data_IF_681057510610
#
_entry.id   IF_681057510610
#
_cell.length_a   1.000
_cell.length_b   1.000
_cell.length_c   1.000
_cell.angle_alpha   90.00
_cell.angle_beta   90.00
_cell.angle_gamma   90.00
#
_symmetry.space_group_name_H-M   'P 1'
#
loop_
_entity.id
_entity.type
_entity.pdbx_description
1 polymer ?
#
# COMPACT_ATOMS: atom_id res chain seq x y z
N UNK A 1 -3.91 25.39 13.14
CA UNK A 1 -3.69 24.41 12.09
C UNK A 1 -4.65 23.15 12.50
N UNK A 2 -5.43 23.01 11.52
CA UNK A 2 -6.36 22.21 11.25
C UNK A 2 -6.25 20.91 10.69
N UNK A 3 -5.93 20.13 11.89
CA UNK A 3 -5.55 18.12 11.50
C UNK A 3 -6.25 17.88 10.45
N UNK A 4 -7.58 17.90 10.40
CA UNK A 4 -7.94 16.87 9.90
C UNK A 4 -8.04 17.24 8.09
N UNK A 5 -7.47 19.02 7.78
CA UNK A 5 -7.60 19.19 6.61
C UNK A 5 -5.96 18.60 6.22
N UNK A 6 -4.94 18.25 6.91
CA UNK A 6 -3.59 17.57 7.11
C UNK A 6 -3.75 16.71 6.54
N UNK A 7 -4.87 15.52 7.76
CA UNK A 7 -4.97 13.96 6.96
C UNK A 7 -5.42 14.10 5.47
N UNK A 8 -6.46 14.88 5.48
CA UNK A 8 -6.55 14.77 4.09
C UNK A 8 -5.85 15.24 3.00
N UNK A 9 -4.91 15.90 3.10
CA UNK A 9 -3.85 16.27 2.38
C UNK A 9 -2.93 15.12 2.16
N UNK A 10 -2.67 14.56 3.29
CA UNK A 10 -1.61 12.99 3.28
C UNK A 10 -2.59 12.45 2.66
N UNK A 11 -3.43 11.48 2.80
CA UNK A 11 -4.12 10.63 2.21
C UNK A 11 -4.70 11.37 0.62
N UNK A 12 -4.88 12.23 -0.02
CA UNK A 12 -4.58 12.47 -1.24
C UNK A 12 -3.57 12.72 -1.95
N UNK A 13 -2.35 12.79 -1.45
CA UNK A 13 -1.07 12.31 -1.27
C UNK A 13 -0.55 11.37 -1.43
N UNK A 14 -1.39 10.61 -1.05
CA UNK A 14 -1.00 8.68 -1.37
C UNK A 14 -0.09 8.72 -0.16
N UNK A 15 0.57 9.60 0.82
CA UNK A 15 1.39 9.07 1.67
C UNK A 15 0.72 9.08 2.94
N UNK A 16 1.04 7.75 3.70
CA UNK A 16 0.32 7.46 5.49
C UNK A 16 0.85 8.25 6.12
N UNK A 17 -0.24 8.45 7.47
CA UNK A 17 0.10 8.95 8.28
C UNK A 17 -0.34 8.24 9.69
N UNK A 18 -0.51 8.55 10.61
CA UNK A 18 -0.61 8.36 12.30
C UNK A 18 -1.30 9.47 12.78
N UNK A 19 -2.39 9.13 12.82
CA UNK A 19 -3.35 10.72 14.22
C UNK A 19 -3.13 9.70 15.69
N UNK A 20 -2.18 10.69 16.54
CA UNK A 20 -2.70 10.50 17.92
C UNK A 20 -3.44 10.93 18.83
N UNK A 21 -4.37 10.40 19.55
CA UNK A 21 -5.48 11.09 20.56
C UNK A 21 -5.09 10.80 21.60
N UNK A 22 -5.50 11.90 22.69
CA UNK A 22 -5.81 11.59 24.04
C UNK A 22 -6.87 10.58 24.45
N UNK A 23 -6.81 9.92 24.92
CA UNK A 23 -8.17 8.43 25.59
C UNK A 23 -8.51 9.43 26.23
N UNK A 24 -7.51 8.78 27.44
CA UNK A 24 -7.93 9.18 28.89
C UNK A 24 -6.73 9.83 29.88
N UNK A 25 -7.33 10.66 30.63
CA UNK A 25 -6.14 11.24 31.20
C UNK A 25 -6.40 11.66 32.64
N UNK A 26 -5.90 11.19 33.45
CA UNK A 26 -5.67 11.36 34.99
C UNK A 26 -4.53 12.32 35.64
N UNK A 27 -4.59 12.86 36.80
CA UNK A 27 -4.07 13.40 37.51
C UNK A 27 -3.58 14.71 36.96
N UNK A 28 -1.96 15.48 37.36
CA UNK A 28 -1.46 16.88 36.44
C UNK A 28 -0.62 16.33 35.28
N UNK A 29 -1.69 17.00 33.92
CA UNK A 29 -1.13 16.13 32.63
C UNK A 29 -0.94 17.71 32.10
N UNK A 30 0.25 18.15 31.32
CA UNK A 30 0.16 19.44 30.22
C UNK A 30 -0.48 19.30 28.84
N UNK A 31 -1.74 18.52 29.08
CA UNK A 31 -2.47 18.34 27.28
C UNK A 31 -4.17 18.68 27.75
N UNK A 32 -4.65 19.41 27.11
CA UNK A 32 -6.28 19.37 27.03
C UNK A 32 -6.51 18.23 26.56
N UNK A 33 -8.01 17.98 27.36
CA UNK A 33 -8.64 16.59 26.89
C UNK A 33 -8.75 16.30 25.20
N UNK A 34 -8.73 17.20 24.31
CA UNK A 34 -9.13 17.07 23.15
C UNK A 34 -7.55 17.29 22.51
N UNK A 35 -6.64 17.48 22.46
CA UNK A 35 -5.38 17.47 22.10
C UNK A 35 -4.97 16.28 20.92
N UNK A 36 -4.73 16.43 19.56
CA UNK A 36 -4.16 15.58 19.05
C UNK A 36 -3.37 16.44 18.00
N UNK A 37 -2.52 15.26 17.54
CA UNK A 37 -1.50 15.06 16.73
C UNK A 37 -1.40 14.57 15.61
N UNK A 38 -0.55 14.72 14.43
CA UNK A 38 -0.59 13.88 13.56
C UNK A 38 0.97 13.66 13.16
N UNK A 39 1.35 12.54 13.12
CA UNK A 39 2.78 12.19 12.78
C UNK A 39 2.43 11.69 11.15
N UNK A 40 3.46 12.33 10.20
CA UNK A 40 3.84 11.84 8.64
C UNK A 40 4.78 10.68 8.49
N UNK A 41 4.71 10.09 7.47
CA UNK A 41 5.98 9.41 6.99
C UNK A 41 7.05 9.67 7.61
N UNK A 42 7.35 10.86 6.98
CA UNK A 42 8.46 11.56 7.39
C UNK A 42 9.08 11.88 8.64
N UNK A 43 8.78 11.36 9.48
CA UNK A 43 8.53 12.07 10.82
C UNK A 43 7.77 13.26 11.17
N UNK A 44 8.19 14.24 10.32
CA UNK A 44 6.80 15.92 10.62
C UNK A 44 5.64 15.48 11.06
N UNK A 45 5.36 16.28 12.31
CA UNK A 45 4.36 16.31 13.15
C UNK A 45 3.05 17.70 12.59
N UNK A 46 1.76 17.76 13.08
CA UNK A 46 1.11 18.50 12.92
C UNK A 46 0.20 18.53 14.04
N UNK A 47 0.34 19.96 15.36
CA UNK A 47 -0.47 19.52 16.22
C UNK A 47 0.68 19.14 17.32
N UNK A 48 0.24 18.66 19.06
CA UNK A 48 0.63 18.44 19.74
C UNK A 48 -0.42 17.86 20.72
N UNK A 49 0.42 16.77 21.52
CA UNK A 49 -0.39 16.13 22.31
C UNK A 49 0.10 16.41 24.23
N UNK A 50 0.95 17.26 23.99
CA UNK A 50 1.61 18.04 25.45
C UNK A 50 2.66 18.16 25.36
N UNK A 51 3.71 17.62 24.29
CA UNK A 51 5.29 17.87 24.49
C UNK A 51 6.06 16.74 25.56
N UNK A 52 7.36 17.17 25.47
CA UNK A 52 8.22 16.10 26.26
C UNK A 52 7.93 14.60 25.68
N UNK A 53 8.24 13.69 26.92
CA UNK A 53 8.96 12.56 26.64
C UNK A 53 7.45 11.67 26.44
N UNK A 54 6.59 12.21 27.19
CA UNK A 54 4.98 11.02 26.22
C UNK A 54 4.71 11.33 25.16
N UNK A 55 5.27 12.43 24.40
CA UNK A 55 4.57 12.91 22.95
C UNK A 55 6.07 12.50 22.17
N UNK A 56 7.08 12.29 22.36
CA UNK A 56 8.37 11.79 22.01
C UNK A 56 7.60 10.23 21.65
N UNK A 57 7.53 9.74 22.91
CA UNK A 57 7.00 8.06 22.90
C UNK A 57 6.00 7.80 22.21
N UNK A 58 4.78 8.35 22.02
CA UNK A 58 3.88 8.69 20.96
C UNK A 58 4.37 8.61 19.61
N UNK A 59 5.61 9.50 19.16
CA UNK A 59 5.71 9.18 17.97
C UNK A 59 6.41 8.23 17.37
N UNK A 60 7.10 7.62 18.37
CA UNK A 60 7.94 6.22 17.99
C UNK A 60 6.87 5.16 17.53
N UNK A 61 6.02 4.89 18.63
CA UNK A 61 4.77 4.06 18.26
C UNK A 61 4.41 4.32 16.48
N UNK A 62 3.85 5.99 16.57
CA UNK A 62 3.12 6.53 15.46
C UNK A 62 3.78 5.79 14.03
N UNK A 63 4.93 5.85 14.59
CA UNK A 63 6.09 5.20 13.09
C UNK A 63 5.80 3.43 12.73
N UNK A 64 5.65 3.18 13.90
CA UNK A 64 5.70 1.84 13.78
C UNK A 64 4.35 1.34 13.49
N UNK A 65 3.09 2.16 13.57
CA UNK A 65 1.73 2.25 13.16
C UNK A 65 1.39 2.61 12.13
N UNK A 66 2.45 3.53 11.30
CA UNK A 66 2.26 3.63 9.64
C UNK A 66 3.31 3.06 9.20
N UNK A 67 4.41 2.29 9.86
CA UNK A 67 4.90 1.05 8.64
C UNK A 67 3.98 0.01 8.46
N UNK A 68 3.16 -0.22 9.88
CA UNK A 68 2.46 -1.77 9.66
C UNK A 68 1.17 -1.45 9.24
N UNK A 69 0.69 -0.24 9.19
CA UNK A 69 -1.22 -0.01 8.89
C UNK A 69 -1.71 -0.36 9.83
N UNK A 70 -1.58 -1.13 11.69
CA UNK A 70 -2.22 -1.02 12.47
C UNK A 70 -2.27 0.04 13.44
N UNK A 71 -3.64 0.12 13.92
CA UNK A 71 -3.47 0.95 14.98
C UNK A 71 -3.38 0.11 16.41
N UNK A 72 -2.95 1.19 17.43
CA UNK A 72 -2.16 0.93 18.69
C UNK A 72 -2.98 1.24 19.87
N UNK A 73 -2.98 1.53 20.83
CA UNK A 73 -2.59 1.57 22.58
C UNK A 73 -1.64 1.64 22.69
N UNK A 74 -1.44 3.02 23.25
CA UNK A 74 0.02 2.95 24.33
C UNK A 74 -0.62 4.03 25.69
N UNK A 75 0.01 3.32 26.77
CA UNK A 75 -0.53 3.85 28.04
C UNK A 75 0.69 4.63 28.63
N UNK A 76 0.69 5.44 29.38
CA UNK A 76 2.55 6.43 29.77
C UNK A 76 1.62 6.42 31.20
N UNK A 77 2.43 5.77 31.91
CA UNK A 77 2.69 6.42 33.84
C UNK A 77 3.57 7.49 33.63
N UNK A 78 3.24 8.81 34.01
CA UNK A 78 4.27 9.83 34.67
C UNK A 78 4.97 9.46 36.04
N UNK A 79 4.66 8.33 36.29
CA UNK A 79 5.11 8.28 38.02
C UNK A 79 6.03 7.72 38.19
N UNK A 80 6.56 6.40 37.51
CA UNK A 80 7.53 5.37 37.34
C UNK A 80 8.64 5.45 36.09
N UNK A 81 8.86 6.19 36.21
CA UNK A 81 10.09 6.67 35.17
C UNK A 81 11.45 7.53 35.67
N UNK A 82 11.86 7.32 36.83
CA UNK A 82 12.71 8.09 37.82
C UNK A 82 14.30 8.72 36.12
N UNK A 83 14.40 7.78 35.57
CA UNK A 83 15.40 8.00 34.25
C UNK A 83 14.86 9.06 32.82
N UNK A 84 13.88 9.67 33.11
CA UNK A 84 13.26 10.56 32.61
C UNK A 84 13.07 11.63 33.35
N UNK A 85 14.21 12.47 33.97
CA UNK A 85 14.16 13.79 34.54
C UNK A 85 14.12 14.99 33.57
N UNK A 86 12.78 15.22 33.23
CA UNK A 86 12.09 16.42 32.26
C UNK A 86 12.04 17.19 32.79
N UNK A 87 11.96 17.57 34.07
CA UNK A 87 11.59 18.75 34.66
C UNK A 87 9.90 19.16 34.99
N UNK A 88 9.40 17.84 34.36
CA UNK A 88 7.81 17.83 35.16
C UNK A 88 7.55 17.06 36.16
N UNK A 89 6.87 18.18 37.18
CA UNK A 89 6.16 17.69 38.63
C UNK A 89 5.31 17.00 38.19
N UNK A 90 4.37 16.76 36.75
CA UNK A 90 3.41 16.48 36.77
C UNK A 90 2.72 14.26 36.87
N UNK A 91 2.36 14.27 38.41
CA UNK A 91 2.01 13.16 38.40
C UNK A 91 0.62 12.62 37.55
N UNK A 92 0.52 11.70 36.58
CA UNK A 92 -0.43 11.69 36.25
C UNK A 92 -0.32 9.99 35.35
N UNK A 93 -1.67 9.57 34.39
CA UNK A 93 -1.91 8.64 33.52
C UNK A 93 -2.10 8.97 32.16
N UNK A 94 -1.34 8.59 31.05
CA UNK A 94 -1.87 9.12 29.75
C UNK A 94 -2.39 8.23 29.00
N UNK A 95 -3.73 7.94 28.39
CA UNK A 95 -3.29 6.95 27.36
C UNK A 95 -3.86 7.49 25.93
N UNK A 96 -3.10 7.13 24.58
CA UNK A 96 -3.11 7.64 23.36
C UNK A 96 -3.58 6.24 22.44
N UNK A 97 -4.34 6.75 21.87
CA UNK A 97 -5.48 5.89 20.81
C UNK A 97 -3.97 6.51 19.86
N UNK A 98 -3.57 5.96 19.00
CA UNK A 98 -2.70 5.60 17.91
C UNK A 98 -3.35 5.06 16.52
N UNK A 99 -4.17 5.94 15.54
CA UNK A 99 -4.77 5.90 14.92
C UNK A 99 -3.78 5.21 13.32
N UNK A 100 -4.07 4.36 12.54
CA UNK A 100 -3.20 4.40 11.12
C UNK A 100 -3.68 5.11 10.16
N UNK A 101 -3.89 6.38 9.49
CA UNK A 101 -4.37 6.56 8.82
C UNK A 101 -3.74 6.03 6.85
N UNK A 102 -4.43 5.12 6.52
CA UNK A 102 -3.40 5.03 5.16
C UNK A 102 -4.15 5.52 3.88
N UNK A 103 -3.39 5.90 3.41
CA UNK A 103 -3.95 6.21 2.17
C UNK A 103 -4.81 5.52 1.16
N UNK A 104 -6.46 5.57 0.18
CA UNK A 104 -6.68 5.25 -0.83
C UNK A 104 -5.58 4.55 -1.83
N UNK A 105 -6.01 3.49 -2.21
CA UNK A 105 -5.27 2.71 -3.26
C UNK A 105 -6.20 2.90 -4.48
N UNK A 106 -5.63 3.45 -5.86
CA UNK A 106 -6.41 2.83 -6.80
C UNK A 106 -5.28 2.15 -7.88
N UNK A 107 -6.12 1.00 -8.57
CA UNK A 107 -5.49 0.79 -9.72
C UNK A 107 -5.42 1.59 -10.70
N UNK A 108 -4.78 2.01 -11.85
CA UNK A 108 -4.50 2.39 -12.84
C UNK A 108 -4.77 0.74 -14.03
N UNK A 109 -5.61 0.86 -14.54
CA UNK A 109 -5.72 -0.52 -15.51
C UNK A 109 -6.01 -0.21 -16.70
N UNK A 110 -4.93 -0.52 -17.55
CA UNK A 110 -4.29 -0.11 -19.35
C UNK A 110 -4.46 -1.30 -19.87
N UNK A 111 -5.79 -1.56 -20.16
CA UNK A 111 -6.52 -2.51 -21.03
C UNK A 111 -7.89 -3.17 -20.54
N UNK A 112 -8.85 -2.54 -20.94
CA UNK A 112 -10.24 -2.57 -20.77
C UNK A 112 -10.87 -4.28 -21.25
N UNK A 113 -9.69 -4.81 -21.98
CA UNK A 113 -9.98 -6.42 -22.65
C UNK A 113 -10.29 -7.35 -21.62
N UNK A 114 -10.11 -8.64 -21.70
CA UNK A 114 -10.64 -9.50 -20.90
C UNK A 114 -9.88 -9.69 -19.38
N UNK A 115 -8.61 -9.98 -19.41
CA UNK A 115 -8.01 -10.06 -18.28
C UNK A 115 -8.04 -8.19 -17.22
N UNK A 116 -7.89 -6.91 -17.83
CA UNK A 116 -8.55 -6.18 -17.27
C UNK A 116 -9.96 -6.14 -16.54
N UNK A 117 -10.57 -6.44 -17.26
CA UNK A 117 -12.11 -6.70 -16.95
C UNK A 117 -12.08 -7.37 -15.49
N UNK A 118 -11.52 -8.89 -15.50
CA UNK A 118 -11.83 -9.76 -14.30
C UNK A 118 -10.43 -9.33 -13.01
N UNK A 119 -9.94 -8.26 -13.93
CA UNK A 119 -8.39 -7.79 -12.81
C UNK A 119 -9.38 -6.41 -12.01
N UNK A 120 -10.17 -5.96 -12.76
CA UNK A 120 -11.44 -5.03 -11.80
C UNK A 120 -11.71 -5.47 -10.80
N UNK A 121 -12.63 -6.19 -11.50
CA UNK A 121 -13.88 -7.06 -10.51
C UNK A 121 -13.19 -7.59 -9.48
N UNK A 122 -11.90 -7.99 -9.68
CA UNK A 122 -11.03 -8.69 -8.16
C UNK A 122 -10.53 -7.44 -7.43
N UNK A 123 -10.24 -6.81 -8.05
CA UNK A 123 -9.44 -5.07 -7.71
C UNK A 123 -10.58 -4.67 -6.68
N UNK A 124 -11.74 -4.46 -7.22
CA UNK A 124 -13.38 -4.33 -6.25
C UNK A 124 -13.41 -4.74 -5.01
N UNK A 125 -13.19 -5.88 -5.11
CA UNK A 125 -13.70 -7.11 -4.15
C UNK A 125 -12.23 -6.83 -2.99
N UNK A 126 -11.34 -6.66 -3.36
CA UNK A 126 -10.32 -6.41 -2.44
C UNK A 126 -10.38 -4.99 -1.69
N UNK A 127 -11.27 -4.35 -2.25
CA UNK A 127 -12.16 -2.68 -1.76
C UNK A 127 -10.40 -1.45 -1.80
N UNK A 128 -10.09 -2.28 -3.67
CA UNK A 128 -9.17 -1.17 -4.49
C UNK A 128 -10.30 -0.40 -5.33
N UNK A 129 -9.89 0.86 -5.39
CA UNK A 129 -10.51 2.32 -5.94
C UNK A 129 -10.16 1.64 -7.59
N UNK A 130 -10.51 1.59 -8.62
CA UNK A 130 -10.32 1.41 -10.09
C UNK A 130 -10.55 1.97 -11.38
N UNK A 131 -9.70 2.61 -12.03
CA UNK A 131 -9.10 3.73 -13.23
C UNK A 131 -9.51 2.36 -14.22
N UNK A 132 -10.28 2.66 -15.42
CA UNK A 132 -9.80 2.10 -16.42
C UNK A 132 -9.50 2.88 -17.64
N UNK A 133 -8.57 1.93 -18.39
CA UNK A 133 -7.91 3.47 -19.81
C UNK A 133 -7.68 2.56 -21.17
N UNK A 134 -8.61 2.47 -21.86
CA UNK A 134 -8.22 1.63 -23.16
C UNK A 134 -8.39 2.32 -24.65
N UNK A 135 -7.46 2.50 -25.54
CA UNK A 135 -7.54 3.39 -26.75
C UNK A 135 -8.94 2.96 -27.33
N UNK A 136 -9.84 2.39 -27.10
CA UNK A 136 -11.35 1.74 -27.50
C UNK A 136 -12.32 2.47 -26.96
N UNK A 137 -13.15 2.87 -27.11
CA UNK A 137 -14.36 3.48 -26.23
C UNK A 137 -15.26 2.57 -25.54
N UNK A 138 -15.27 0.97 -26.68
CA UNK A 138 -15.92 0.15 -26.23
C UNK A 138 -15.32 -0.92 -24.45
N UNK A 139 -14.10 -0.78 -24.52
CA UNK A 139 -13.51 -1.40 -23.38
C UNK A 139 -13.26 -0.34 -22.49
N UNK A 140 -13.72 0.92 -22.27
CA UNK A 140 -13.31 1.61 -21.21
C UNK A 140 -14.43 2.61 -21.20
N UNK A 141 -15.69 2.05 -20.58
CA UNK A 141 -16.90 3.16 -20.42
C UNK A 141 -17.36 2.80 -19.10
N UNK A 142 -18.49 3.51 -18.98
CA UNK A 142 -18.98 3.35 -17.30
C UNK A 142 -20.41 1.91 -17.70
N UNK A 143 -20.73 1.73 -18.27
CA UNK A 143 -21.64 0.34 -19.03
C UNK A 143 -20.73 -0.76 -18.53
N UNK A 144 -19.78 -1.09 -18.69
CA UNK A 144 -18.77 -2.13 -18.22
C UNK A 144 -18.17 -2.34 -17.51
N UNK A 145 -17.58 -1.12 -16.63
CA UNK A 145 -17.01 -0.73 -16.02
C UNK A 145 -18.13 0.22 -14.48
N UNK A 146 -18.81 -0.26 -14.09
CA UNK A 146 -20.09 0.76 -13.62
C UNK A 146 -19.57 0.98 -12.09
N UNK A 147 -18.63 0.31 -11.56
CA UNK A 147 -17.79 0.49 -10.22
C UNK A 147 -16.24 0.80 -10.02
N UNK A 148 -15.75 1.29 -11.40
CA UNK A 148 -14.85 1.95 -11.04
C UNK A 148 -14.94 3.67 -11.11
N UNK A 149 -14.22 4.34 -10.76
CA UNK A 149 -14.39 5.60 -10.11
C UNK A 149 -14.02 6.74 -11.53
N UNK A 150 -13.45 6.27 -12.18
CA UNK A 150 -13.67 6.57 -13.77
C UNK A 150 -12.90 5.88 -14.81
N UNK A 151 -13.53 6.10 -15.96
CA UNK A 151 -12.95 5.42 -17.44
C UNK A 151 -12.15 6.21 -18.36
N UNK A 152 -11.55 6.34 -18.94
CA UNK A 152 -10.77 6.89 -19.89
C UNK A 152 -10.66 6.38 -21.32
N UNK A 153 -11.29 6.48 -22.14
CA UNK A 153 -11.03 6.37 -23.73
C UNK A 153 -10.46 6.88 -24.70
N UNK A 154 -9.81 6.47 -25.84
CA UNK A 154 -8.87 7.32 -26.86
C UNK A 154 -7.55 7.12 -26.61
N UNK A 155 -6.61 8.17 -27.47
CA UNK A 155 -5.64 8.20 -27.72
C UNK A 155 -4.71 8.24 -26.09
N UNK A 156 -3.94 7.71 -25.78
CA UNK A 156 -3.18 7.70 -24.55
C UNK A 156 -3.05 8.56 -23.49
N UNK A 157 -2.03 9.29 -24.41
CA UNK A 157 -1.83 10.87 -24.10
C UNK A 157 -2.80 11.83 -23.50
N UNK A 158 -4.44 11.25 -24.21
CA UNK A 158 -5.82 12.35 -23.77
C UNK A 158 -5.84 11.80 -22.84
N UNK A 159 -6.02 10.27 -22.71
CA UNK A 159 -6.94 9.62 -21.46
C UNK A 159 -5.94 9.48 -20.40
N UNK A 160 -5.28 9.88 -20.38
CA UNK A 160 -4.09 9.92 -19.08
C UNK A 160 -3.62 11.43 -18.92
N UNK A 161 -3.77 12.42 -19.67
CA UNK A 161 -3.89 13.91 -18.99
C UNK A 161 -4.70 14.27 -17.89
N UNK A 162 -5.91 13.54 -17.35
CA UNK A 162 -6.44 13.96 -16.50
C UNK A 162 -6.19 13.11 -15.38
N UNK A 163 -5.19 12.27 -15.56
CA UNK A 163 -5.13 11.26 -14.31
C UNK A 163 -3.96 11.86 -13.44
N UNK A 164 -4.05 11.48 -12.18
CA UNK A 164 -2.71 11.88 -11.19
C UNK A 164 -2.37 10.91 -10.23
N UNK A 165 -2.02 9.77 -10.57
CA UNK A 165 -1.57 8.75 -9.76
C UNK A 165 0.04 9.15 -8.44
N UNK A 166 -0.43 8.61 -7.42
CA UNK A 166 0.64 9.03 -6.31
C UNK A 166 1.16 8.07 -5.80
N UNK A 167 1.93 7.84 -4.91
CA UNK A 167 2.93 6.79 -3.98
C UNK A 167 2.13 5.60 -3.78
N UNK A 168 0.84 5.75 -3.10
CA UNK A 168 0.02 4.45 -3.22
C UNK A 168 -0.85 3.41 -4.16
N UNK A 169 -0.93 4.38 -5.15
CA UNK A 169 -1.13 3.80 -6.74
C UNK A 169 -0.25 2.92 -7.38
N UNK A 170 -1.19 1.90 -7.59
CA UNK A 170 -0.74 0.60 -8.82
C UNK A 170 -1.26 0.94 -9.98
N UNK A 171 -0.38 0.41 -11.51
CA UNK A 171 -0.56 0.15 -12.49
C UNK A 171 -0.36 -1.10 -12.88
N UNK A 172 -1.58 -1.45 -13.71
CA UNK A 172 -1.52 -2.42 -14.04
C UNK A 172 -1.75 -2.38 -15.94
N UNK A 173 -0.86 -2.94 -16.78
CA UNK A 173 -0.86 -2.80 -17.86
C UNK A 173 -1.14 -4.16 -18.92
N UNK A 174 -1.84 -4.52 -19.63
CA UNK A 174 -2.70 -5.00 -20.35
C UNK A 174 -2.91 -4.51 -21.91
N UNK A 175 -3.12 -4.23 -22.30
CA UNK A 175 -2.63 -3.45 -23.60
C UNK A 175 -3.15 -4.76 -24.60
N UNK A 176 -3.79 -4.24 -26.17
CA UNK A 176 -3.93 -4.97 -26.90
C UNK A 176 -2.63 -5.47 -27.56
N UNK A 177 -1.78 -4.72 -27.40
CA UNK A 177 -0.32 -4.75 -28.42
C UNK A 177 1.24 -3.94 -27.70
N UNK A 178 1.70 -4.47 -28.28
CA UNK A 178 2.96 -3.96 -27.38
C UNK A 178 3.81 -2.38 -27.90
N UNK A 179 3.06 -1.99 -28.62
CA UNK A 179 3.46 -0.42 -28.71
C UNK A 179 2.77 0.41 -28.27
N UNK A 180 1.11 -0.21 -27.27
CA UNK A 180 0.91 0.71 -26.11
C UNK A 180 1.15 -0.24 -24.99
N UNK A 181 1.72 -1.13 -24.69
CA UNK A 181 2.22 -1.32 -23.35
C UNK A 181 3.13 -0.67 -23.29
N UNK A 182 4.00 -0.54 -24.52
CA UNK A 182 5.23 0.39 -24.49
C UNK A 182 4.93 1.72 -24.23
N UNK A 183 3.77 2.12 -24.61
CA UNK A 183 3.55 3.86 -24.28
C UNK A 183 2.92 3.68 -22.85
N UNK A 184 1.95 2.84 -22.59
CA UNK A 184 1.55 3.21 -20.94
C UNK A 184 2.52 2.93 -19.86
N UNK A 185 3.99 1.75 -20.52
CA UNK A 185 4.77 1.63 -19.42
C UNK A 185 5.25 3.02 -19.53
N UNK A 186 5.76 3.64 -20.32
CA UNK A 186 6.44 5.04 -20.50
C UNK A 186 5.74 5.78 -19.64
N UNK A 187 4.72 6.52 -19.52
CA UNK A 187 3.50 6.86 -18.95
C UNK A 187 3.82 6.70 -17.24
N UNK A 188 3.76 5.52 -16.68
CA UNK A 188 4.00 4.79 -15.18
C UNK A 188 5.22 4.70 -15.43
N UNK A 189 6.21 5.44 -15.88
CA UNK A 189 7.40 5.12 -15.25
C UNK A 189 7.90 6.89 -14.94
N UNK A 190 7.00 7.53 -15.53
CA UNK A 190 7.18 8.63 -15.02
C UNK A 190 6.14 9.29 -14.22
N UNK A 191 5.57 8.35 -13.37
CA UNK A 191 4.43 9.31 -12.84
C UNK A 191 5.33 8.10 -11.14
N UNK A 192 4.45 8.64 -10.30
CA UNK A 192 5.29 8.78 -8.74
C UNK A 192 4.75 7.40 -8.15
N UNK A 193 3.62 6.36 -9.18
CA UNK A 193 2.86 5.26 -8.68
C UNK A 193 4.16 4.08 -8.14
N UNK A 194 3.86 3.68 -6.82
CA UNK A 194 4.51 2.52 -6.30
C UNK A 194 4.70 1.23 -7.17
N UNK A 195 3.76 0.77 -7.33
CA UNK A 195 3.41 -0.58 -8.42
C UNK A 195 3.50 -0.25 -9.91
N UNK A 196 3.97 -1.04 -10.64
CA UNK A 196 4.06 -0.81 -12.06
C UNK A 196 4.18 -2.59 -12.57
N UNK A 197 2.65 -3.36 -12.89
CA UNK A 197 2.96 -4.42 -13.18
C UNK A 197 2.40 -4.48 -15.10
N UNK A 198 3.04 -5.36 -15.80
CA UNK A 198 3.08 -5.29 -17.27
C UNK A 198 2.98 -6.94 -17.82
N UNK A 199 2.06 -7.14 -18.23
CA UNK A 199 1.77 -8.55 -18.80
C UNK A 199 2.39 -8.79 -19.91
N UNK A 200 3.02 -9.55 -20.40
CA UNK A 200 3.80 -10.40 -21.58
C UNK A 200 4.60 -10.84 -21.00
N UNK A 201 4.75 -12.17 -22.68
CA UNK A 201 6.31 -12.67 -22.62
C UNK A 201 7.42 -12.30 -21.99
N UNK A 202 8.70 -13.12 -21.51
CA UNK A 202 9.83 -12.66 -21.46
C UNK A 202 10.53 -11.54 -22.40
N UNK A 203 10.25 -12.00 -23.58
CA UNK A 203 10.99 -11.88 -24.82
C UNK A 203 10.23 -10.50 -25.27
N UNK A 204 8.56 -10.27 -25.08
CA UNK A 204 7.78 -8.54 -24.68
C UNK A 204 8.41 -7.81 -24.43
N UNK A 205 8.62 -8.37 -22.83
CA UNK A 205 9.06 -7.41 -21.92
C UNK A 205 10.61 -6.85 -22.68
N UNK A 206 11.50 -7.76 -22.77
CA UNK A 206 12.69 -7.37 -23.22
C UNK A 206 13.12 -6.54 -24.14
N UNK A 207 12.06 -6.41 -25.10
CA UNK A 207 11.58 -5.83 -26.72
C UNK A 207 11.52 -4.00 -25.67
N UNK A 208 10.08 -4.07 -24.81
CA UNK A 208 9.84 -2.76 -24.76
C UNK A 208 10.88 -1.96 -23.48
N UNK A 209 11.65 -3.09 -22.88
CA UNK A 209 13.04 -2.47 -21.95
C UNK A 209 13.95 -1.43 -23.11
N UNK A 210 14.09 -2.58 -23.89
CA UNK A 210 15.18 -1.90 -25.02
C UNK A 210 14.57 -0.41 -25.58
N UNK A 211 13.52 -0.70 -26.32
CA UNK A 211 12.84 0.59 -26.57
C UNK A 211 12.78 1.70 -25.56
N UNK A 212 12.35 1.74 -24.62
CA UNK A 212 12.44 2.30 -23.51
C UNK A 212 13.98 3.19 -22.93
N UNK A 213 14.77 2.32 -23.08
CA UNK A 213 15.84 2.88 -22.90
C UNK A 213 17.09 3.68 -24.24
N UNK A 214 16.20 3.18 -25.09
CA UNK A 214 16.68 4.10 -26.65
C UNK A 214 16.17 5.36 -26.55
N UNK A 215 14.94 5.53 -25.78
CA UNK A 215 13.99 7.05 -25.46
C UNK A 215 14.46 7.20 -24.04
N UNK A 216 15.39 7.18 -23.85
CA UNK A 216 16.23 7.90 -22.48
C UNK A 216 16.06 7.66 -20.96
N UNK A 217 14.85 6.28 -20.66
CA UNK A 217 14.57 5.51 -19.40
C UNK A 217 16.02 5.05 -19.42
N UNK A 218 16.54 4.91 -18.09
CA UNK A 218 17.74 4.01 -16.87
C UNK A 218 17.32 2.75 -16.85
N UNK A 219 17.99 2.26 -16.47
CA UNK A 219 17.66 1.00 -15.84
C UNK A 219 17.22 1.43 -14.55
N UNK A 220 17.60 1.81 -13.60
CA UNK A 220 16.36 2.29 -12.19
C UNK A 220 15.42 2.40 -12.38
N UNK A 221 14.76 3.17 -13.44
CA UNK A 221 13.30 3.30 -13.63
C UNK A 221 12.69 1.91 -13.81
N UNK A 222 13.17 0.79 -14.26
CA UNK A 222 12.90 -0.64 -13.99
C UNK A 222 12.67 -1.31 -13.15
N UNK A 223 13.46 -0.74 -11.90
CA UNK A 223 13.18 -1.59 -10.74
C UNK A 223 12.23 -1.92 -9.92
N UNK A 224 11.08 -0.84 -10.22
CA UNK A 224 9.87 -0.95 -9.82
C UNK A 224 8.84 -1.36 -10.80
N UNK A 225 9.21 -2.06 -11.74
CA UNK A 225 8.48 -2.56 -12.66
C UNK A 225 8.45 -4.11 -12.50
N UNK A 226 7.34 -5.12 -12.44
CA UNK A 226 7.15 -6.17 -12.59
C UNK A 226 6.51 -6.84 -13.47
N UNK A 227 7.16 -7.53 -14.97
CA UNK A 227 7.19 -7.81 -15.83
C UNK A 227 8.09 -9.10 -16.04
N UNK A 228 7.96 -10.02 -16.35
CA UNK A 228 5.91 -10.46 -16.73
C UNK A 228 5.53 -10.22 -14.84
N UNK A 229 4.07 -9.60 -15.32
CA UNK A 229 3.07 -9.29 -14.01
C UNK A 229 2.72 -10.85 -13.29
N UNK A 230 2.17 -10.68 -11.99
CA UNK A 230 1.80 -11.97 -11.44
C UNK A 230 2.47 -12.93 -10.41
N UNK A 231 1.94 -13.57 -9.41
CA UNK A 231 2.60 -14.59 -9.39
C UNK A 231 2.52 -15.97 -10.18
N UNK A 232 3.48 -16.33 -10.11
CA UNK A 232 4.05 -18.01 -10.49
C UNK A 232 3.44 -19.13 -10.04
N UNK A 233 2.14 -19.02 -10.55
CA UNK A 233 1.27 -20.08 -10.15
C UNK A 233 0.61 -20.87 -11.10
N UNK A 234 1.25 -20.87 -12.25
CA UNK A 234 0.83 -21.73 -13.60
C UNK A 234 0.02 -21.33 -14.01
N UNK A 235 -0.71 -19.90 -14.01
CA UNK A 235 -1.82 -19.66 -14.09
C UNK A 235 -2.33 -19.57 -15.90
N UNK A 236 -3.21 -20.03 -16.49
CA UNK A 236 -3.39 -19.93 -18.01
C UNK A 236 -4.75 -19.34 -18.04
N UNK A 237 -5.28 -18.27 -18.72
CA UNK A 237 -6.45 -17.45 -19.20
C UNK A 237 -6.54 -16.34 -18.74
N UNK A 238 -7.23 -15.47 -18.80
CA UNK A 238 -7.40 -14.32 -18.18
C UNK A 238 -7.90 -13.83 -16.92
N UNK A 239 -8.60 -15.30 -16.33
CA UNK A 239 -9.52 -15.53 -15.10
C UNK A 239 -8.20 -15.50 -14.02
N UNK A 240 -7.42 -16.32 -14.37
CA UNK A 240 -6.23 -17.07 -13.76
C UNK A 240 -5.28 -15.95 -13.49
N UNK A 241 -4.87 -15.50 -14.74
CA UNK A 241 -3.93 -14.59 -14.45
C UNK A 241 -4.61 -13.18 -14.16
N UNK A 242 -5.78 -13.36 -13.84
CA UNK A 242 -6.29 -11.96 -12.87
C UNK A 242 -6.09 -11.98 -11.46
N UNK A 243 -5.80 -13.41 -11.15
CA UNK A 243 -5.71 -14.10 -9.49
C UNK A 243 -4.51 -14.14 -9.44
N UNK A 244 -3.55 -14.37 -10.45
CA UNK A 244 -2.11 -14.28 -10.06
C UNK A 244 -1.35 -12.92 -10.21
N UNK A 245 -2.07 -11.73 -10.88
CA UNK A 245 -2.00 -9.97 -10.92
C UNK A 245 -2.57 -9.59 -9.40
N UNK A 246 -3.45 -9.99 -9.03
CA UNK A 246 -4.10 -9.32 -8.30
C UNK A 246 -3.46 -9.88 -6.76
N UNK A 247 -3.47 -11.04 -7.03
CA UNK A 247 -2.14 -11.60 -5.32
C UNK A 247 -0.77 -11.07 -5.70
N UNK A 248 -0.13 -10.60 -6.73
CA UNK A 248 0.82 -9.59 -6.43
C UNK A 248 0.93 -8.52 -6.01
N UNK A 249 -0.02 -7.62 -6.80
CA UNK A 249 -0.57 -6.57 -5.98
C UNK A 249 -0.77 -6.55 -4.10
N UNK A 250 -1.58 -7.54 -3.77
CA UNK A 250 -1.59 -7.50 -2.76
C UNK A 250 -0.36 -7.97 -1.65
N UNK A 251 0.91 -8.55 -2.58
CA UNK A 251 1.75 -8.74 -1.69
C UNK A 251 3.03 -7.76 -1.58
N UNK A 252 2.79 -7.11 -2.82
CA UNK A 252 3.06 -5.41 -3.08
C UNK A 252 2.55 -4.66 -1.37
N UNK A 253 1.63 -4.44 -1.84
CA UNK A 253 0.55 -3.61 -0.77
C UNK A 253 1.09 -3.94 1.04
N UNK A 254 1.36 -5.16 0.95
CA UNK A 254 1.48 -5.96 2.63
C UNK A 254 3.27 -5.79 2.63
N UNK A 255 3.75 -5.18 1.99
CA UNK A 255 5.51 -5.27 1.80
C UNK A 255 6.07 -6.96 2.03
N UNK A 256 5.09 -7.69 1.89
CA UNK A 256 5.39 -9.22 1.55
C UNK A 256 6.71 -9.50 0.89
N UNK A 257 8.07 -9.75 1.59
CA UNK A 257 9.21 -10.22 0.65
C UNK A 257 9.04 -11.62 0.23
N UNK A 258 8.65 -12.39 0.48
CA UNK A 258 8.80 -13.90 0.04
C UNK A 258 7.03 -14.34 -0.36
N UNK A 259 6.58 -14.42 -1.47
CA UNK A 259 4.74 -15.28 -1.33
C UNK A 259 5.54 -16.97 -0.85
N UNK A 260 4.48 -17.20 -0.01
CA UNK A 260 4.73 -19.01 -0.30
C UNK A 260 3.47 -19.15 0.59
N UNK A 261 3.15 -20.51 0.65
CA UNK A 261 1.96 -21.62 0.74
C UNK A 261 2.38 -21.62 2.28
N UNK A 262 0.67 -21.25 2.84
CA UNK A 262 1.46 -21.62 4.24
C UNK A 262 1.73 -23.54 4.63
N UNK A 263 2.34 -23.08 5.07
CA UNK A 263 2.50 -25.21 5.52
C UNK A 263 1.77 -25.22 6.37
N UNK A 264 1.24 -27.04 6.16
CA UNK A 264 0.79 -27.59 6.22
C UNK A 264 1.12 -28.16 7.62
N UNK A 265 0.22 -27.45 8.89
CA UNK A 265 0.19 -27.81 10.12
C UNK A 265 0.00 -29.04 10.28
N UNK A 266 -0.32 -29.61 9.60
CA UNK A 266 -0.28 -31.34 9.75
C UNK A 266 1.38 -32.38 10.15
N UNK A 267 2.13 -31.36 9.76
CA UNK A 267 3.58 -31.85 10.07
C UNK A 267 4.63 -31.76 11.51
N UNK A 268 3.69 -30.11 11.92
CA UNK A 268 4.43 -29.73 13.17
C UNK A 268 3.51 -31.07 14.43
N UNK A 269 2.05 -31.61 14.38
CA UNK A 269 1.65 -32.51 14.90
C UNK A 269 2.09 -33.80 15.19
N UNK A 270 2.63 -34.11 14.03
CA UNK A 270 3.49 -35.50 13.94
C UNK A 270 4.68 -36.63 14.72
N UNK A 271 5.08 -35.10 15.30
CA UNK A 271 6.92 -34.32 15.56
C UNK A 271 6.86 -35.29 17.29
N UNK A 272 5.86 -35.12 18.19
CA UNK A 272 5.84 -35.59 19.51
C UNK A 272 6.50 -37.23 19.54
N UNK A 273 5.55 -38.37 18.85
CA UNK A 273 5.34 -39.47 19.14
C UNK A 273 6.24 -40.27 18.50
N UNK A 274 7.70 -39.76 17.88
CA UNK A 274 8.47 -40.18 17.41
C UNK A 274 9.91 -40.14 18.45
N UNK A 275 9.99 -38.91 19.08
CA UNK A 275 10.96 -38.54 19.50
C UNK A 275 10.84 -39.62 21.15
N UNK A 276 9.30 -39.61 21.74
CA UNK A 276 9.20 -40.22 22.75
C UNK A 276 9.25 -42.20 22.09
N UNK A 277 8.96 -42.67 21.29
CA UNK A 277 9.60 -43.97 20.74
C UNK A 277 10.71 -44.33 20.97
N UNK A 278 11.85 -43.60 20.27
CA UNK A 278 13.44 -43.65 20.36
C UNK A 278 13.70 -43.46 22.11
N UNK A 279 13.20 -42.66 22.56
CA UNK A 279 13.40 -42.61 24.27
C UNK A 279 13.38 -43.63 24.72
N UNK A 280 12.08 -44.47 24.71
CA UNK A 280 11.76 -46.00 25.20
C UNK A 280 12.53 -47.14 24.90
N UNK A 281 13.29 -46.78 23.80
CA UNK A 281 14.18 -47.93 23.39
C UNK A 281 15.33 -48.17 23.09
N UNK A 282 16.43 -47.35 24.07
CA UNK A 282 17.43 -47.42 24.68
C UNK A 282 17.24 -47.42 26.17
#
# INVERSE_FOLDING_TARGET
>A
MDIFKEIVRERDAGRPSALISIITQSGSTPSATAARMLVRADGSIAGTVGGGAAEGRAIMVAREVIATGQSQMLAIDLHENPTLDLGMICGGHLQFHIEAIMPNRTVYIFGGGHVGFVTEQLCRTLGLETVVIDDRPEFANPERFPAAVSTHAGPLAEATAPLSPNASSLVFIAMRGHALDQEALAWALGTPAGYIGMIGSRRKVLTVYRNLTAMGFDAEAFARVRAPVGLDIGAEGPEEIAVAVTAEMIAHIRGAAKVRPFTRIMGDCEQPKEAALRAAAG
#
